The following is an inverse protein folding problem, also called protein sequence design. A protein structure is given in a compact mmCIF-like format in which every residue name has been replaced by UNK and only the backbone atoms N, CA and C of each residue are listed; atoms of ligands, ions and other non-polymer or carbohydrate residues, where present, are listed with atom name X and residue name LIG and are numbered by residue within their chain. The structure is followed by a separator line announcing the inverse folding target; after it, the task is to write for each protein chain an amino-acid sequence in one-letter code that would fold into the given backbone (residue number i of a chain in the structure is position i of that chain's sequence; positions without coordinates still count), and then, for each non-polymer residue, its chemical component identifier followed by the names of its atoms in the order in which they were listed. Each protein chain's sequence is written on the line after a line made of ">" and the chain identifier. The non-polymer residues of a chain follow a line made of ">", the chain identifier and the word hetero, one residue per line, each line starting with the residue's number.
data_IF_304080646354
#
_entry.id   IF_304080646354
#
_cell.length_a   1.000
_cell.length_b   1.000
_cell.length_c   1.000
_cell.angle_alpha   90.00
_cell.angle_beta   90.00
_cell.angle_gamma   90.00
#
_symmetry.space_group_name_H-M   'P 1'
#
loop_
_entity.id
_entity.type
_entity.pdbx_description
1 polymer ?
#
# COMPACT_ATOMS: atom_id res chain seq x y z
N UNK A 1 14.21 12.63 -33.27
CA UNK A 1 13.11 12.68 -33.02
C UNK A 1 12.21 11.84 -32.78
N UNK A 2 12.91 10.50 -32.23
CA UNK A 2 12.27 9.55 -31.26
C UNK A 2 12.92 9.07 -29.92
N UNK A 3 13.84 9.62 -29.54
CA UNK A 3 14.29 9.56 -28.05
C UNK A 3 13.72 10.12 -27.34
N UNK A 4 13.19 11.69 -27.90
CA UNK A 4 12.53 13.24 -27.01
C UNK A 4 11.68 12.55 -26.46
N UNK A 5 10.88 11.70 -26.69
CA UNK A 5 9.59 10.90 -26.32
C UNK A 5 9.57 10.29 -25.66
N UNK A 6 11.03 9.02 -25.20
CA UNK A 6 11.30 8.24 -23.83
C UNK A 6 11.50 9.07 -23.05
N UNK A 7 12.26 10.23 -22.96
CA UNK A 7 12.53 11.09 -21.55
C UNK A 7 11.06 12.05 -21.40
N UNK A 8 10.11 12.39 -22.63
CA UNK A 8 9.12 12.89 -21.59
C UNK A 8 8.02 11.65 -20.95
N UNK A 9 8.13 10.00 -21.79
CA UNK A 9 7.87 9.70 -20.95
C UNK A 9 8.07 9.03 -20.07
N UNK A 10 9.35 9.39 -19.57
CA UNK A 10 10.42 8.70 -18.32
C UNK A 10 9.87 10.19 -17.39
N UNK A 11 9.97 11.08 -17.79
CA UNK A 11 9.79 12.33 -16.94
C UNK A 11 8.11 12.35 -16.02
N UNK A 12 7.58 11.64 -17.03
CA UNK A 12 5.95 11.70 -17.25
C UNK A 12 6.13 10.33 -15.67
N UNK A 13 6.69 9.43 -15.99
CA UNK A 13 6.97 8.31 -15.02
C UNK A 13 7.61 8.81 -13.56
N UNK A 14 8.60 9.92 -13.87
CA UNK A 14 9.21 10.63 -12.66
C UNK A 14 7.92 11.31 -11.69
N UNK A 15 6.80 11.70 -12.48
CA UNK A 15 6.32 12.78 -12.43
C UNK A 15 5.38 11.95 -11.00
N UNK A 16 4.99 11.26 -12.22
CA UNK A 16 3.75 9.62 -11.46
C UNK A 16 4.08 9.70 -9.81
N UNK A 17 5.64 9.26 -10.37
CA UNK A 17 6.54 8.98 -8.88
C UNK A 17 6.43 9.55 -7.98
N UNK A 18 6.91 10.71 -8.08
CA UNK A 18 6.48 12.10 -7.54
C UNK A 18 5.51 12.08 -6.48
N UNK A 19 4.60 12.19 -7.40
CA UNK A 19 3.12 12.71 -6.82
C UNK A 19 2.64 11.33 -6.03
N UNK A 20 3.31 10.48 -6.41
CA UNK A 20 3.24 9.00 -5.51
C UNK A 20 3.76 9.00 -4.12
N UNK A 21 5.40 9.55 -4.16
CA UNK A 21 6.04 9.87 -3.04
C UNK A 21 5.34 11.53 -2.41
N UNK A 22 4.79 12.08 -2.94
CA UNK A 22 4.30 13.57 -2.38
C UNK A 22 3.09 13.10 -1.99
N UNK A 23 2.43 12.10 -2.07
CA UNK A 23 1.53 11.29 -1.14
C UNK A 23 1.46 11.11 0.02
N UNK A 24 2.87 10.02 0.17
CA UNK A 24 3.71 10.47 1.35
C UNK A 24 3.89 11.45 2.00
N UNK A 25 4.47 12.73 1.56
CA UNK A 25 4.68 13.31 2.51
C UNK A 25 4.01 14.47 3.44
N UNK A 26 2.29 13.95 3.35
CA UNK A 26 1.19 14.37 4.12
C UNK A 26 1.13 13.19 5.42
N UNK A 27 1.67 12.05 5.02
CA UNK A 27 1.60 10.96 6.12
C UNK A 27 2.84 10.24 6.28
N UNK A 28 4.20 10.91 6.72
CA UNK A 28 5.20 10.33 7.44
C UNK A 28 6.17 11.01 7.72
N UNK A 29 6.37 11.26 8.86
CA UNK A 29 7.43 11.98 8.63
C UNK A 29 9.19 11.44 8.43
N UNK A 30 9.88 12.10 7.76
CA UNK A 30 11.25 10.92 7.82
C UNK A 30 12.36 10.82 8.83
N UNK A 31 12.59 10.34 8.84
CA UNK A 31 13.23 9.53 10.24
C UNK A 31 14.54 10.31 10.64
N UNK A 32 14.23 10.90 11.82
CA UNK A 32 15.39 12.36 12.14
C UNK A 32 16.94 11.41 12.14
N UNK A 33 17.90 11.79 11.61
CA UNK A 33 19.03 11.54 11.66
C UNK A 33 19.83 11.52 12.48
N UNK A 34 20.04 10.05 13.64
CA UNK A 34 20.44 9.72 14.90
C UNK A 34 19.90 8.89 15.78
N UNK A 35 18.96 8.55 15.72
CA UNK A 35 17.93 7.80 16.46
C UNK A 35 17.86 6.32 15.68
N UNK A 36 18.90 6.01 15.22
CA UNK A 36 19.32 4.04 14.89
C UNK A 36 20.11 3.68 16.09
N UNK A 37 19.55 3.18 17.06
CA UNK A 37 20.64 2.17 17.82
C UNK A 37 21.81 1.69 16.74
N UNK A 38 23.07 1.90 16.52
CA UNK A 38 23.98 1.05 15.88
C UNK A 38 23.48 -0.33 15.89
N UNK A 39 22.66 -0.86 14.98
CA UNK A 39 22.46 -1.93 14.59
C UNK A 39 23.80 -3.14 14.91
N UNK A 40 23.23 -3.62 16.12
CA UNK A 40 24.32 -4.92 16.72
C UNK A 40 23.96 -5.62 15.53
N UNK A 41 24.97 -5.86 14.31
CA UNK A 41 25.23 -7.08 12.97
C UNK A 41 24.80 -8.18 13.16
N UNK A 42 24.01 -8.63 14.05
CA UNK A 42 23.24 -10.04 14.36
C UNK A 42 21.89 -10.51 14.80
N UNK A 43 21.28 -9.12 14.09
CA UNK A 43 19.67 -9.71 13.59
C UNK A 43 19.47 -10.35 12.17
N UNK A 44 19.35 -11.74 11.82
CA UNK A 44 19.13 -12.12 10.62
C UNK A 44 17.97 -10.92 9.82
N UNK A 45 18.74 -10.18 9.05
CA UNK A 45 18.01 -9.60 7.96
C UNK A 45 17.92 -10.87 6.80
N UNK A 46 16.63 -11.20 7.02
CA UNK A 46 16.39 -11.88 5.09
C UNK A 46 17.08 -11.29 4.12
N UNK A 47 18.54 -11.98 3.62
CA UNK A 47 18.77 -11.54 2.40
C UNK A 47 18.34 -11.68 1.28
N UNK A 48 18.32 -10.39 0.66
CA UNK A 48 18.04 -9.69 -0.88
C UNK A 48 18.23 -10.86 -1.87
N UNK A 49 18.96 -11.96 -2.15
CA UNK A 49 19.27 -12.86 -2.58
C UNK A 49 18.33 -14.11 -2.47
N UNK A 50 17.79 -13.76 -1.07
CA UNK A 50 16.91 -15.53 -0.75
C UNK A 50 15.88 -15.01 -0.72
N UNK A 51 15.13 -13.56 -0.52
CA UNK A 51 13.64 -13.33 -0.75
C UNK A 51 13.60 -13.09 -2.37
N UNK A 52 14.13 -12.59 -2.88
CA UNK A 52 13.93 -12.60 -4.47
C UNK A 52 14.42 -13.92 -5.01
N UNK A 53 15.36 -14.76 -4.27
CA UNK A 53 15.38 -16.42 -5.35
C UNK A 53 14.08 -17.12 -4.71
N UNK A 54 13.36 -16.61 -3.70
CA UNK A 54 12.25 -17.96 -3.28
C UNK A 54 10.45 -16.78 -3.63
N UNK A 55 10.88 -16.18 -4.11
CA UNK A 55 9.65 -15.19 -4.93
C UNK A 55 9.78 -16.11 -6.35
N UNK A 56 10.67 -15.53 -6.80
CA UNK A 56 11.14 -16.60 -8.10
C UNK A 56 11.13 -17.71 -8.40
N UNK A 57 11.26 -18.62 -7.20
CA UNK A 57 11.16 -19.97 -7.25
C UNK A 57 9.59 -20.21 -7.41
N UNK A 58 8.55 -19.80 -5.80
CA UNK A 58 7.46 -19.64 -6.25
C UNK A 58 6.39 -19.28 -7.48
N UNK A 59 6.85 -18.32 -7.86
CA UNK A 59 6.64 -17.53 -9.58
C UNK A 59 6.81 -19.03 -10.63
N UNK A 60 7.87 -19.59 -10.26
CA UNK A 60 8.33 -20.49 -11.68
C UNK A 60 7.82 -22.11 -11.22
N UNK A 61 6.78 -22.16 -9.41
CA UNK A 61 6.10 -23.66 -9.52
C UNK A 61 4.68 -23.29 -9.78
N UNK A 62 4.48 -21.76 -10.07
CA UNK A 62 3.07 -21.24 -10.09
C UNK A 62 3.05 -21.87 -11.95
N UNK A 63 3.88 -21.20 -12.27
CA UNK A 63 3.73 -21.46 -13.91
C UNK A 63 3.33 -22.72 -14.55
N UNK A 64 4.78 -23.72 -13.77
CA UNK A 64 5.00 -24.73 -14.15
C UNK A 64 3.61 -25.52 -13.68
N UNK A 65 3.18 -25.11 -12.78
CA UNK A 65 1.99 -26.00 -12.06
C UNK A 65 0.62 -26.34 -13.21
N UNK A 66 0.90 -25.18 -13.99
CA UNK A 66 -0.13 -25.53 -15.12
C UNK A 66 0.07 -26.51 -16.06
N UNK A 67 0.83 -26.99 -16.62
CA UNK A 67 1.59 -27.81 -17.23
C UNK A 67 1.80 -29.29 -16.72
N UNK A 68 1.70 -29.53 -15.67
CA UNK A 68 2.32 -30.78 -14.96
C UNK A 68 1.44 -31.71 -15.49
N UNK A 69 -0.01 -31.57 -16.10
CA UNK A 69 -0.92 -32.03 -17.01
C UNK A 69 -0.50 -32.21 -18.43
N UNK A 70 -0.21 -33.25 -19.28
CA UNK A 70 -0.45 -33.16 -20.19
C UNK A 70 -2.01 -33.74 -20.69
N UNK A 71 -2.60 -32.09 -21.34
CA UNK A 71 -3.66 -32.51 -21.67
C UNK A 71 -3.59 -32.50 -23.40
N UNK A 72 -4.48 -33.41 -23.97
CA UNK A 72 -4.93 -33.42 -25.06
C UNK A 72 -6.11 -32.11 -26.08
N UNK A 73 -6.21 -31.66 -24.59
CA UNK A 73 -7.58 -30.91 -25.37
C UNK A 73 -6.91 -30.01 -24.95
N UNK A 74 -7.14 -28.52 -25.32
CA UNK A 74 -7.10 -27.24 -25.25
C UNK A 74 -7.47 -26.94 -24.11
N UNK A 75 -7.09 -25.96 -23.80
CA UNK A 75 -7.32 -24.69 -22.27
C UNK A 75 -8.16 -24.71 -21.33
N UNK A 76 -9.53 -24.31 -22.40
CA UNK A 76 -11.14 -24.26 -22.32
C UNK A 76 -11.91 -25.20 -21.83
N UNK A 77 -11.06 -26.61 -22.17
CA UNK A 77 -11.76 -27.71 -22.32
C UNK A 77 -12.11 -28.12 -20.47
N UNK A 78 -13.00 -28.69 -20.24
CA UNK A 78 -13.52 -28.87 -18.62
C UNK A 78 -12.71 -29.43 -17.81
N UNK A 79 -11.86 -30.78 -18.47
CA UNK A 79 -11.19 -31.84 -17.67
C UNK A 79 -9.57 -31.10 -17.77
N UNK A 80 -9.64 -30.02 -18.53
CA UNK A 80 -8.16 -29.14 -18.32
C UNK A 80 -8.63 -28.12 -17.64
N UNK A 81 -9.51 -27.49 -17.56
CA UNK A 81 -9.53 -26.44 -16.07
C UNK A 81 -9.30 -26.89 -15.02
N UNK A 82 -10.18 -27.96 -14.92
CA UNK A 82 -10.59 -29.29 -13.05
C UNK A 82 -8.91 -29.79 -12.46
N UNK A 83 -8.11 -29.66 -13.87
CA UNK A 83 -6.76 -30.53 -13.68
C UNK A 83 -6.07 -29.45 -13.29
N UNK A 84 -5.71 -28.29 -14.11
CA UNK A 84 -5.02 -27.12 -13.59
C UNK A 84 -5.78 -26.35 -12.16
N UNK A 85 -7.12 -26.26 -11.82
CA UNK A 85 -7.49 -26.06 -10.85
C UNK A 85 -6.82 -26.37 -9.12
N UNK A 86 -6.61 -28.31 -9.38
CA UNK A 86 -6.11 -29.11 -8.70
C UNK A 86 -4.72 -28.62 -8.48
N UNK A 87 -3.86 -28.48 -9.70
CA UNK A 87 -2.65 -28.06 -9.56
C UNK A 87 -1.86 -26.39 -8.81
N UNK A 88 -3.21 -25.76 -9.29
CA UNK A 88 -3.19 -24.09 -8.68
C UNK A 88 -2.99 -24.18 -6.62
N UNK A 89 -4.23 -25.28 -6.53
CA UNK A 89 -4.26 -25.21 -5.60
C UNK A 89 -3.42 -26.50 -4.15
N UNK A 90 -2.98 -27.27 -4.96
CA UNK A 90 -1.56 -27.52 -4.55
C UNK A 90 -0.30 -26.06 -4.00
N UNK A 91 0.05 -25.39 -5.12
CA UNK A 91 0.21 -24.57 -5.14
C UNK A 91 -0.09 -23.17 -4.04
N UNK A 92 -0.96 -23.27 -3.84
CA UNK A 92 -1.32 -22.27 -3.08
C UNK A 92 -1.47 -23.11 -1.48
N UNK A 93 -1.03 -24.63 -1.15
CA UNK A 93 -0.60 -24.83 -0.04
C UNK A 93 0.51 -24.90 0.30
N UNK A 94 1.36 -25.09 -1.14
CA UNK A 94 3.10 -24.64 -0.77
C UNK A 94 3.86 -23.51 -0.71
N UNK A 95 2.41 -22.67 -1.37
CA UNK A 95 3.35 -20.88 -1.38
C UNK A 95 3.58 -20.60 0.49
N UNK A 96 2.55 -20.68 0.95
CA UNK A 96 2.36 -20.18 2.95
C UNK A 96 3.35 -20.96 3.65
N UNK A 97 4.03 -22.01 3.06
CA UNK A 97 5.35 -22.71 3.69
C UNK A 97 6.16 -21.46 3.81
N UNK A 98 6.90 -21.10 2.52
CA UNK A 98 7.84 -20.40 2.12
C UNK A 98 7.68 -18.78 2.76
N UNK A 99 6.35 -18.35 3.57
CA UNK A 99 6.43 -16.71 4.32
C UNK A 99 6.49 -18.01 5.59
N UNK A 100 6.22 -18.78 6.27
CA UNK A 100 6.08 -19.55 7.54
C UNK A 100 7.88 -19.78 7.72
N UNK A 101 8.46 -20.30 7.36
CA UNK A 101 10.11 -20.61 7.32
C UNK A 101 11.17 -19.15 6.89
N UNK A 102 10.79 -18.46 5.86
CA UNK A 102 11.35 -17.18 5.93
C UNK A 102 11.29 -16.15 6.66
N UNK A 103 10.47 -15.99 7.53
CA UNK A 103 9.63 -14.66 7.70
C UNK A 103 10.71 -14.71 9.32
N UNK A 104 11.30 -13.56 9.58
CA UNK A 104 12.35 -13.67 10.40
C UNK A 104 11.01 -13.35 12.08
N UNK A 105 11.62 -14.01 12.81
CA UNK A 105 10.98 -14.19 14.37
C UNK A 105 10.86 -12.69 14.78
N UNK A 106 11.60 -12.14 14.96
CA UNK A 106 11.00 -10.77 15.16
C UNK A 106 9.36 -10.16 14.69
N UNK A 107 8.99 -10.64 13.26
CA UNK A 107 7.98 -10.34 12.72
C UNK A 107 6.68 -11.10 13.07
N UNK A 108 7.38 -12.48 13.67
CA UNK A 108 5.83 -13.47 14.27
C UNK A 108 5.67 -13.23 15.87
N UNK A 109 6.67 -12.66 16.53
CA UNK A 109 6.39 -11.77 17.90
C UNK A 109 5.42 -11.02 17.94
N UNK A 110 4.98 -10.28 16.26
CA UNK A 110 3.62 -9.20 16.37
C UNK A 110 3.05 -9.24 15.99
N UNK A 111 3.16 -10.55 14.72
CA UNK A 111 2.23 -10.87 13.65
C UNK A 111 1.82 -12.32 13.55
N UNK A 112 0.75 -13.08 13.38
CA UNK A 112 0.36 -14.25 13.37
C UNK A 112 1.02 -14.77 11.21
N UNK A 113 1.08 -16.08 11.03
CA UNK A 113 1.51 -15.80 9.32
C UNK A 113 0.11 -15.68 8.91
N UNK A 114 -1.24 -15.80 9.45
CA UNK A 114 -2.12 -15.75 8.73
C UNK A 114 -2.35 -13.43 8.68
N UNK A 115 -1.79 -13.03 9.42
CA UNK A 115 -1.97 -11.90 9.75
C UNK A 115 -1.02 -11.00 8.52
N UNK A 116 0.31 -11.50 8.48
CA UNK A 116 1.20 -11.47 7.32
C UNK A 116 0.92 -11.52 6.34
N UNK A 117 0.02 -12.56 5.35
CA UNK A 117 -0.54 -12.62 4.67
C UNK A 117 -2.22 -12.06 4.08
N UNK A 118 -2.24 -10.94 5.13
CA UNK A 118 -2.97 -10.48 4.99
C UNK A 118 -4.56 -10.60 5.39
N UNK A 119 -4.58 -11.55 6.09
CA UNK A 119 -6.12 -12.39 6.41
C UNK A 119 -6.92 -11.87 7.77
N UNK A 120 -6.81 -11.01 7.67
CA UNK A 120 -7.65 -10.23 8.85
C UNK A 120 -9.06 -9.70 9.10
N UNK A 121 -10.08 -10.04 10.02
CA UNK A 121 -11.39 -9.41 10.40
C UNK A 121 -11.49 -7.88 10.37
N UNK A 122 -10.90 -7.45 11.52
CA UNK A 122 -10.73 -5.80 11.45
C UNK A 122 -10.45 -4.87 10.21
N UNK A 123 -11.32 -4.51 9.69
CA UNK A 123 -11.19 -3.33 8.83
C UNK A 123 -12.19 -4.43 7.21
N UNK A 124 -12.33 -5.35 7.17
CA UNK A 124 -12.71 -6.35 6.37
C UNK A 124 -13.62 -5.77 5.42
N UNK A 125 -14.77 -5.48 5.87
CA UNK A 125 -15.40 -4.78 5.09
C UNK A 125 -15.43 -3.73 4.38
N UNK A 126 -14.36 -2.50 4.75
CA UNK A 126 -13.57 -1.24 4.22
C UNK A 126 -12.64 -1.77 3.44
N UNK A 127 -12.09 -2.79 3.56
CA UNK A 127 -11.20 -3.37 2.80
C UNK A 127 -11.69 -3.98 1.68
N UNK A 128 -12.74 -4.44 1.63
CA UNK A 128 -13.85 -4.74 0.39
C UNK A 128 -14.14 -3.82 -0.59
N UNK A 129 -14.98 -3.11 0.43
CA UNK A 129 -15.84 -2.04 -0.39
C UNK A 129 -14.97 -0.81 -0.89
N UNK A 130 -14.12 -0.49 -0.38
CA UNK A 130 -13.24 1.01 -0.71
C UNK A 130 -12.16 0.37 -1.67
N UNK A 131 -11.59 -0.72 -2.05
CA UNK A 131 -11.10 -1.15 -3.51
C UNK A 131 -11.99 -1.40 -4.64
N UNK A 132 -12.88 -1.89 -4.09
CA UNK A 132 -14.18 -1.89 -5.65
C UNK A 132 -14.22 -0.55 -5.70
N UNK A 133 -14.92 0.43 -4.83
CA UNK A 133 -15.20 1.94 -5.32
C UNK A 133 -14.09 2.33 -5.85
N UNK A 134 -12.98 2.32 -5.83
CA UNK A 134 -12.00 2.68 -6.36
C UNK A 134 -11.15 2.27 -7.57
N UNK A 135 -11.97 0.64 -8.21
CA UNK A 135 -11.59 0.24 -9.09
C UNK A 135 -12.44 0.53 -10.08
N UNK A 136 -13.81 0.69 -9.52
CA UNK A 136 -14.95 1.16 -10.73
C UNK A 136 -14.97 2.44 -10.84
N UNK A 137 -14.29 3.29 -10.07
CA UNK A 137 -13.93 4.86 -10.26
C UNK A 137 -13.13 4.53 -11.82
N UNK A 138 -11.79 3.86 -11.73
CA UNK A 138 -10.97 3.71 -12.71
C UNK A 138 -11.82 3.10 -13.99
N UNK A 139 -13.05 2.12 -13.64
CA UNK A 139 -13.95 1.99 -14.73
C UNK A 139 -15.25 2.31 -15.67
N UNK A 140 -15.30 3.90 -14.92
CA UNK A 140 -16.30 4.67 -14.72
C UNK A 140 -16.95 4.70 -16.47
N UNK A 141 -15.65 5.25 -17.03
CA UNK A 141 -15.89 5.15 -18.51
C UNK A 141 -16.61 3.56 -19.42
N UNK A 142 -15.79 2.56 -19.41
CA UNK A 142 -16.45 1.19 -19.40
C UNK A 142 -17.91 0.99 -18.86
N UNK A 143 -18.24 1.10 -17.56
CA UNK A 143 -19.56 1.07 -16.98
C UNK A 143 -20.44 2.05 -17.42
N UNK A 144 -19.97 2.89 -17.71
CA UNK A 144 -21.24 3.76 -18.38
C UNK A 144 -22.01 3.53 -19.57
N UNK A 145 -20.72 3.09 -20.44
CA UNK A 145 -20.93 1.78 -21.75
C UNK A 145 -21.73 1.04 -21.51
N UNK A 146 -21.54 0.18 -20.69
CA UNK A 146 -21.95 -1.05 -20.72
C UNK A 146 -23.49 -0.49 -19.79
N UNK A 147 -23.77 0.40 -18.95
CA UNK A 147 -25.18 0.96 -18.71
C UNK A 147 -25.89 1.37 -19.64
N UNK A 148 -25.15 2.21 -20.58
CA UNK A 148 -26.22 2.76 -21.97
C UNK A 148 -26.29 1.66 -22.57
N UNK A 149 -25.92 0.67 -23.03
CA UNK A 149 -26.22 -0.65 -23.62
C UNK A 149 -27.40 -1.76 -23.10
N UNK A 150 -27.62 -1.02 -21.64
CA UNK A 150 -28.94 -2.26 -21.31
C UNK A 150 -27.97 -3.29 -21.17
N UNK A 151 -27.10 -3.74 -21.01
CA UNK A 151 -26.10 -5.05 -20.16
C UNK A 151 -26.45 -5.01 -18.84
N UNK A 152 -27.10 -4.25 -17.90
CA UNK A 152 -27.22 -4.22 -16.82
C UNK A 152 -28.66 -4.89 -16.51
N UNK A 153 -29.54 -5.37 -17.32
CA UNK A 153 -30.47 -5.77 -17.30
C UNK A 153 -30.52 -7.48 -17.25
N UNK A 154 -29.58 -7.64 -17.71
CA UNK A 154 -28.40 -9.39 -17.92
C UNK A 154 -28.18 -9.76 -16.39
N UNK A 155 -27.67 -9.00 -15.91
CA UNK A 155 -27.09 -8.61 -14.16
C UNK A 155 -28.14 -8.79 -13.26
N UNK A 156 -29.64 -8.15 -13.55
CA UNK A 156 -30.61 -8.27 -12.89
C UNK A 156 -31.07 -9.72 -12.86
N UNK A 157 -30.86 -10.35 -13.77
CA UNK A 157 -31.89 -11.40 -14.01
C UNK A 157 -30.55 -13.04 -13.03
N UNK A 158 -31.38 -13.54 -12.27
CA UNK A 158 -31.02 -14.13 -11.13
C UNK A 158 -30.54 -15.93 -11.81
N UNK A 159 -31.52 -16.34 -12.73
CA UNK A 159 -30.93 -17.17 -14.00
C UNK A 159 -29.45 -17.03 -14.40
N UNK A 160 -29.32 -15.87 -14.60
CA UNK A 160 -27.43 -15.60 -14.87
C UNK A 160 -26.34 -15.94 -14.66
N UNK A 161 -26.67 -15.93 -13.04
CA UNK A 161 -25.53 -15.80 -12.23
C UNK A 161 -25.70 -17.49 -11.93
N UNK A 162 -27.03 -17.96 -12.21
CA UNK A 162 -26.78 -19.57 -11.85
C UNK A 162 -26.20 -20.56 -12.45
N UNK A 163 -26.22 -19.94 -13.68
CA UNK A 163 -25.56 -20.49 -15.17
C UNK A 163 -24.09 -20.14 -15.32
N UNK A 164 -23.72 -18.72 -14.42
CA UNK A 164 -22.75 -18.62 -14.26
C UNK A 164 -21.76 -19.38 -13.56
N UNK A 165 -22.59 -19.70 -12.29
CA UNK A 165 -21.47 -20.06 -11.36
C UNK A 165 -21.58 -21.52 -11.89
N UNK A 166 -21.79 -21.94 -12.39
CA UNK A 166 -21.84 -23.46 -12.87
C UNK A 166 -20.84 -23.38 -14.17
N UNK A 167 -20.91 -22.39 -15.04
CA UNK A 167 -19.40 -22.50 -16.13
C UNK A 167 -18.18 -22.46 -15.67
N UNK A 168 -17.50 -23.40 -15.82
CA UNK A 168 -16.27 -23.50 -15.25
C UNK A 168 -15.35 -22.44 -15.41
N UNK A 169 -15.28 -21.92 -17.01
CA UNK A 169 -14.35 -20.72 -17.80
C UNK A 169 -15.43 -19.74 -16.98
N UNK A 170 -15.90 -19.22 -16.40
CA UNK A 170 -17.00 -18.30 -15.75
C UNK A 170 -16.11 -18.14 -14.33
N UNK A 171 -16.15 -19.69 -13.54
CA UNK A 171 -15.48 -19.77 -12.31
C UNK A 171 -13.89 -19.41 -12.52
N UNK A 172 -13.62 -20.23 -13.45
CA UNK A 172 -12.04 -19.55 -13.42
C UNK A 172 -11.42 -18.20 -13.48
N UNK A 173 -12.05 -17.43 -14.48
CA UNK A 173 -11.98 -16.21 -14.86
C UNK A 173 -12.20 -15.19 -13.94
N UNK A 174 -13.18 -15.35 -13.13
CA UNK A 174 -13.72 -14.36 -12.49
C UNK A 174 -13.54 -14.92 -10.76
N UNK A 175 -12.96 -15.88 -10.19
CA UNK A 175 -13.00 -16.10 -9.15
C UNK A 175 -11.45 -16.91 -8.59
N UNK A 176 -11.37 -18.52 -9.54
CA UNK A 176 -9.95 -19.21 -9.29
C UNK A 176 -9.02 -18.30 -9.53
N UNK A 177 -8.79 -17.57 -11.07
CA UNK A 177 -7.36 -16.91 -11.02
C UNK A 177 -6.79 -16.26 -10.60
N UNK A 178 -7.93 -15.25 -10.24
CA UNK A 178 -7.86 -14.14 -9.17
C UNK A 178 -7.49 -14.67 -7.94
N UNK A 179 -8.30 -15.31 -7.25
CA UNK A 179 -7.64 -15.70 -6.13
C UNK A 179 -6.29 -16.45 -6.23
N UNK A 180 -6.04 -17.00 -6.84
CA UNK A 180 -4.91 -17.71 -6.75
C UNK A 180 -3.17 -17.12 -7.55
N UNK A 181 -3.47 -16.00 -8.13
CA UNK A 181 -2.72 -15.42 -8.51
C UNK A 181 -2.35 -14.37 -7.47
N UNK A 182 -3.59 -13.50 -7.07
CA UNK A 182 -3.34 -12.45 -5.23
C UNK A 182 -2.86 -13.02 -4.65
N UNK A 183 -3.44 -14.18 -4.23
CA UNK A 183 -2.68 -15.61 -2.65
C UNK A 183 -1.45 -15.47 -3.07
N UNK A 184 -0.59 -15.83 -4.36
CA UNK A 184 0.32 -16.13 -4.09
C UNK A 184 1.55 -15.02 -4.39
N UNK A 185 1.18 -14.10 -5.22
CA UNK A 185 1.89 -13.14 -5.51
C UNK A 185 1.31 -12.09 -4.78
N UNK A 186 0.68 -11.69 -3.98
CA UNK A 186 0.34 -10.70 -3.25
C UNK A 186 0.42 -11.48 -1.48
N UNK A 187 -0.42 -12.38 -1.44
CA UNK A 187 -0.45 -13.03 -0.19
C UNK A 187 0.99 -13.81 0.96
N UNK A 188 1.77 -14.32 -0.56
CA UNK A 188 2.74 -15.13 -0.11
C UNK A 188 4.59 -14.11 -0.55
N UNK A 189 4.42 -14.07 -2.09
CA UNK A 189 5.30 -13.16 -1.85
C UNK A 189 5.88 -11.75 -1.46
N UNK A 190 5.11 -10.67 -1.72
CA UNK A 190 5.33 -9.56 -1.06
C UNK A 190 5.76 -9.59 0.27
N UNK A 191 4.39 -10.17 1.07
CA UNK A 191 5.13 -10.14 2.51
C UNK A 191 7.51 -10.63 2.84
N UNK A 192 7.67 -11.40 1.81
CA UNK A 192 9.14 -12.21 1.80
C UNK A 192 10.02 -10.35 1.12
N UNK A 193 9.39 -10.02 0.18
CA UNK A 193 10.34 -9.09 -0.03
C UNK A 193 9.61 -7.54 0.95
N UNK A 194 8.61 -7.09 1.76
CA UNK A 194 8.93 -6.08 2.40
C UNK A 194 10.10 -6.65 3.68
N UNK A 195 10.19 -7.87 3.97
CA UNK A 195 10.91 -7.66 4.78
C UNK A 195 12.84 -7.37 4.74
N UNK A 196 12.84 -7.40 3.66
CA UNK A 196 14.00 -6.81 3.10
C UNK A 196 13.74 -5.71 2.26
N UNK A 197 13.23 -5.36 1.29
CA UNK A 197 13.06 -4.27 0.71
C UNK A 197 12.64 -3.01 0.97
N UNK A 198 12.44 -2.24 1.20
CA UNK A 198 11.50 -0.76 1.06
C UNK A 198 10.33 -1.00 0.37
N UNK A 199 9.07 -0.67 0.88
CA UNK A 199 7.93 -1.03 0.02
C UNK A 199 7.63 -0.59 -1.13
N UNK A 200 7.93 0.43 -1.56
CA UNK A 200 7.87 0.90 -2.84
C UNK A 200 8.96 -0.05 -4.06
N UNK A 201 10.25 -0.29 -3.47
CA UNK A 201 11.22 -1.55 -4.36
C UNK A 201 9.94 -3.07 -4.10
N UNK A 202 9.59 -3.41 -3.30
CA UNK A 202 8.84 -4.57 -3.18
C UNK A 202 7.52 -4.65 -4.07
N UNK A 203 7.30 -3.42 -3.91
CA UNK A 203 5.62 -3.22 -5.13
C UNK A 203 5.98 -2.96 -6.57
N UNK A 204 7.50 -3.18 -7.20
CA UNK A 204 8.26 -3.09 -8.53
C UNK A 204 8.48 -4.48 -8.72
N UNK A 205 9.22 -5.28 -7.72
CA UNK A 205 9.98 -6.69 -8.21
C UNK A 205 8.64 -7.47 -8.31
N UNK A 206 7.77 -7.97 -7.35
CA UNK A 206 6.45 -9.25 -7.43
C UNK A 206 5.52 -8.90 -8.24
N UNK A 207 5.16 -7.34 -8.79
CA UNK A 207 4.68 -7.54 -10.02
C UNK A 207 5.43 -7.73 -11.34
N UNK A 208 6.89 -7.57 -11.69
CA UNK A 208 7.46 -7.80 -12.74
C UNK A 208 7.61 -9.37 -13.09
N UNK A 209 7.26 -10.19 -11.91
CA UNK A 209 7.59 -11.57 -11.95
C UNK A 209 6.04 -12.16 -11.94
N UNK A 210 5.07 -11.34 -12.09
CA UNK A 210 3.87 -11.24 -11.96
C UNK A 210 3.30 -11.55 -13.92
N UNK A 211 4.14 -10.18 -13.99
CA UNK A 211 3.77 -10.14 -15.25
C UNK A 211 4.78 -10.80 -16.42
N UNK A 212 6.01 -11.27 -15.97
CA UNK A 212 6.92 -12.27 -16.82
C UNK A 212 6.45 -13.70 -17.08
N UNK A 213 4.86 -14.26 -15.77
CA UNK A 213 4.72 -15.20 -15.99
C UNK A 213 3.97 -15.62 -16.81
N UNK A 214 2.99 -14.51 -17.26
CA UNK A 214 2.37 -14.30 -18.23
C UNK A 214 2.51 -14.30 -19.80
N UNK A 215 4.36 -14.64 -19.93
CA UNK A 215 4.63 -14.51 -21.42
C UNK A 215 4.83 -16.32 -21.84
N UNK A 216 4.45 -17.01 -20.83
CA UNK A 216 4.21 -18.55 -20.94
C UNK A 216 3.19 -18.84 -22.14
N UNK A 217 2.41 -17.83 -22.45
CA UNK A 217 1.37 -17.91 -23.19
C UNK A 217 1.84 -17.65 -24.88
N UNK A 218 3.18 -17.64 -24.56
CA UNK A 218 3.96 -17.27 -25.78
C UNK A 218 3.81 -18.67 -27.23
N UNK A 219 4.08 -20.07 -26.07
CA UNK A 219 3.91 -21.38 -26.26
C UNK A 219 2.98 -21.71 -26.94
N UNK A 220 2.11 -21.87 -26.50
CA UNK A 220 0.21 -21.56 -26.39
C UNK A 220 0.29 -21.15 -28.21
N UNK A 221 0.39 -19.93 -28.29
CA UNK A 221 -0.20 -18.64 -29.37
C UNK A 221 0.83 -19.42 -30.60
N UNK A 222 2.10 -19.58 -30.42
CA UNK A 222 2.89 -20.31 -31.33
C UNK A 222 2.17 -21.75 -31.93
N UNK A 223 1.79 -22.21 -31.14
CA UNK A 223 1.09 -23.14 -31.56
C UNK A 223 0.48 -23.74 -32.38
N UNK A 224 -0.78 -22.87 -32.05
CA UNK A 224 -2.21 -22.63 -32.57
C UNK A 224 -1.81 -21.71 -33.43
N UNK A 225 -0.48 -21.99 -34.27
CA UNK A 225 -0.56 -21.23 -35.78
C UNK A 225 -0.61 -19.73 -35.62
N UNK A 226 -0.66 -18.90 -34.67
CA UNK A 226 -0.35 -17.29 -34.59
C UNK A 226 0.81 -16.68 -35.39
N UNK A 227 0.84 -15.67 -35.80
CA UNK A 227 1.62 -15.41 -36.88
C UNK A 227 2.72 -14.70 -35.58
N UNK A 228 3.97 -14.86 -35.91
CA UNK A 228 5.40 -14.54 -34.37
C UNK A 228 4.66 -12.81 -34.27
N UNK A 229 4.53 -12.23 -34.83
CA UNK A 229 4.31 -10.53 -34.83
C UNK A 229 3.26 -10.53 -34.32
N UNK A 230 1.93 -10.77 -34.42
CA UNK A 230 0.45 -11.09 -33.43
C UNK A 230 1.25 -11.66 -32.25
N UNK A 231 2.07 -12.65 -31.96
CA UNK A 231 2.21 -13.23 -30.88
C UNK A 231 2.90 -12.29 -29.87
N UNK A 232 4.04 -12.00 -30.56
CA UNK A 232 4.94 -11.35 -29.62
C UNK A 232 4.39 -9.72 -28.95
N UNK A 233 3.43 -9.05 -30.50
CA UNK A 233 2.22 -8.00 -29.89
C UNK A 233 2.18 -7.92 -28.65
N UNK A 234 0.50 -9.13 -28.69
CA UNK A 234 0.10 -9.59 -27.91
C UNK A 234 0.39 -10.08 -26.38
N UNK A 235 1.43 -10.72 -26.58
CA UNK A 235 2.29 -10.89 -25.08
C UNK A 235 3.31 -10.01 -24.14
N UNK A 236 3.71 -9.51 -25.14
CA UNK A 236 4.51 -8.09 -24.39
C UNK A 236 3.14 -6.53 -23.74
N UNK A 237 2.47 -6.74 -24.60
CA UNK A 237 1.09 -5.58 -24.23
C UNK A 237 0.33 -6.61 -23.17
N UNK A 238 0.53 -7.78 -22.96
CA UNK A 238 0.00 -8.64 -21.59
C UNK A 238 1.17 -8.56 -20.57
N UNK A 239 1.80 -9.10 -20.69
CA UNK A 239 3.24 -8.27 -19.65
C UNK A 239 3.39 -7.15 -18.80
N UNK A 240 3.29 -6.10 -19.81
CA UNK A 240 3.38 -4.26 -19.17
C UNK A 240 1.79 -4.39 -18.78
N UNK A 241 1.19 -4.44 -19.22
CA UNK A 241 -0.32 -4.42 -18.71
C UNK A 241 -0.63 -4.97 -16.90
N UNK A 242 -0.10 -6.81 -17.39
CA UNK A 242 -0.25 -7.17 -15.85
C UNK A 242 0.50 -7.29 -14.78
N UNK A 243 1.82 -6.58 -15.10
CA UNK A 243 2.65 -5.58 -14.51
C UNK A 243 2.30 -4.40 -13.65
N UNK A 244 1.67 -3.55 -14.41
CA UNK A 244 1.34 -1.98 -14.04
C UNK A 244 0.07 -2.46 -13.24
N UNK A 245 -1.17 -3.36 -13.66
CA UNK A 245 -2.15 -3.46 -12.25
C UNK A 245 -1.87 -4.33 -11.53
N UNK A 246 -0.17 -5.02 -10.97
CA UNK A 246 0.21 -5.63 -10.40
C UNK A 246 0.83 -4.75 -9.33
N UNK A 247 1.10 -3.72 -9.82
CA UNK A 247 2.08 -2.11 -9.16
C UNK A 247 0.54 -2.03 -8.54
N UNK A 248 -0.45 -1.89 -9.00
CA UNK A 248 -2.40 -1.32 -7.94
C UNK A 248 -2.19 -2.62 -7.36
N UNK A 249 -2.50 -4.12 -7.56
CA UNK A 249 -2.96 -4.84 -6.37
C UNK A 249 -1.70 -4.76 -5.82
N UNK A 250 -0.67 -4.90 -5.71
CA UNK A 250 0.48 -4.45 -4.49
C UNK A 250 0.43 -3.04 -3.36
N UNK A 251 -0.01 -2.32 -4.23
CA UNK A 251 -0.21 -1.18 -3.81
C UNK A 251 -1.57 -1.28 -2.65
N UNK A 252 -2.53 -1.65 -3.30
CA UNK A 252 -4.02 -2.39 -2.14
C UNK A 252 -3.73 -3.32 -1.02
N UNK A 253 -2.95 -4.21 -1.22
CA UNK A 253 -2.47 -5.18 -0.47
C UNK A 253 -1.13 -4.18 0.37
N UNK A 254 -0.77 -3.26 0.55
CA UNK A 254 0.51 -2.98 1.39
C UNK A 254 0.03 -1.74 2.03
N UNK A 255 -1.16 -1.47 1.60
CA UNK A 255 -2.00 0.12 2.00
C UNK A 255 -2.82 0.12 2.85
N UNK A 256 -3.74 -1.27 2.58
CA UNK A 256 -4.59 -2.12 3.24
C UNK A 256 -4.55 -3.16 4.61
N UNK A 257 -3.52 -3.45 4.13
CA UNK A 257 -3.34 -4.99 4.96
C UNK A 257 -3.71 -6.19 4.97
N UNK A 258 -4.52 -6.18 3.78
CA UNK A 258 -5.85 -6.94 3.03
C UNK A 258 -5.55 -7.53 1.93
N UNK A 259 -5.60 -9.50 2.46
CA UNK A 259 -5.63 -9.82 0.93
C UNK A 259 -7.18 -10.18 0.23
N UNK A 260 -8.47 -9.53 0.97
CA UNK A 260 -9.52 -9.23 0.14
C UNK A 260 -9.49 -8.17 -0.32
N UNK A 261 -8.50 -7.14 -0.09
CA UNK A 261 -8.47 -5.63 -1.38
C UNK A 261 -7.97 -5.58 -2.82
N UNK A 262 -7.13 -6.78 -2.95
CA UNK A 262 -6.32 -7.13 -4.53
C UNK A 262 -7.06 -8.14 -4.90
N UNK A 263 -7.82 -8.80 -4.15
CA UNK A 263 -8.67 -10.21 -4.97
C UNK A 263 -9.68 -9.47 -5.47
N UNK A 264 -10.77 -8.68 -4.89
CA UNK A 264 -12.19 -8.36 -5.40
C UNK A 264 -11.68 -7.00 -6.71
N UNK A 265 -10.59 -6.27 -6.33
CA UNK A 265 -10.42 -5.71 -7.47
C UNK A 265 -9.63 -6.36 -8.72
N UNK A 266 -9.36 -7.75 -8.52
CA UNK A 266 -8.73 -7.98 -9.46
C UNK A 266 -9.97 -8.97 -9.93
N UNK A 267 -10.96 -9.62 -9.57
CA UNK A 267 -11.76 -10.41 -9.70
C UNK A 267 -12.79 -9.27 -10.50
N UNK A 268 -12.88 -8.02 -10.10
CA UNK A 268 -14.00 -7.13 -10.96
C UNK A 268 -13.18 -6.57 -12.35
N UNK A 269 -12.05 -6.79 -12.14
CA UNK A 269 -11.14 -6.24 -13.62
C UNK A 269 -11.09 -7.00 -14.23
N UNK A 270 -11.37 -8.34 -14.21
CA UNK A 270 -11.32 -9.86 -15.22
C UNK A 270 -12.95 -9.93 -15.34
N UNK A 271 -13.44 -9.45 -14.44
CA UNK A 271 -15.11 -9.27 -15.17
C UNK A 271 -15.35 -7.90 -16.25
N UNK A 272 -14.87 -7.01 -16.31
CA UNK A 272 -14.52 -5.85 -16.89
C UNK A 272 -13.70 -6.14 -18.01
N UNK A 273 -12.68 -6.38 -17.77
CA UNK A 273 -11.69 -6.88 -19.22
C UNK A 273 -11.04 -5.66 -19.52
N UNK A 274 -10.24 -6.02 -20.48
CA UNK A 274 -9.62 -4.15 -21.05
C UNK A 274 -11.04 -3.77 -21.75
N UNK A 275 -10.87 -2.46 -21.59
CA UNK A 275 -11.77 -1.00 -21.97
C UNK A 275 -11.76 -0.90 -23.80
N UNK A 276 -12.86 -1.90 -23.64
CA UNK A 276 -12.91 -1.77 -25.78
C UNK A 276 -13.29 -0.38 -26.01
N UNK A 277 -12.13 0.11 -26.69
CA UNK A 277 -12.03 1.90 -27.10
C UNK A 277 -13.07 1.71 -28.64
N UNK A 278 -13.45 0.41 -29.09
CA UNK A 278 -13.64 0.44 -30.53
C UNK A 278 -14.95 0.80 -30.37
N UNK A 279 -15.72 0.20 -29.22
CA UNK A 279 -17.43 0.71 -28.77
C UNK A 279 -17.42 1.66 -28.56
N UNK A 280 -16.46 2.78 -28.07
CA UNK A 280 -16.51 4.48 -27.90
C UNK A 280 -16.38 5.16 -29.25
N UNK A 281 -15.98 4.44 -30.34
CA UNK A 281 -15.50 4.93 -31.46
C UNK A 281 -16.53 4.74 -32.54
N UNK A 282 -17.27 3.56 -32.47
CA UNK A 282 -18.63 3.07 -33.12
C UNK A 282 -19.51 4.20 -32.48
N UNK A 283 -19.91 4.97 -31.97
CA UNK A 283 -20.67 5.63 -31.22
C UNK A 283 -21.29 6.95 -32.39
N UNK A 284 -22.58 6.52 -32.39
CA UNK A 284 -23.54 7.49 -33.87
C UNK A 284 -23.37 8.86 -33.35
N UNK A 285 -23.57 8.94 -32.24
CA UNK A 285 -23.62 10.26 -32.27
C UNK A 285 -22.20 10.94 -31.28
N UNK A 286 -22.21 12.09 -32.29
CA UNK A 286 -20.38 13.14 -31.40
C UNK A 286 -20.39 13.30 -30.14
N UNK A 287 -22.10 13.38 -29.43
CA UNK A 287 -22.10 14.30 -28.31
C UNK A 287 -21.89 13.03 -27.64
N UNK A 288 -22.54 11.47 -27.95
CA UNK A 288 -22.26 10.56 -26.52
C UNK A 288 -20.89 10.28 -26.50
N UNK A 289 -19.89 9.83 -27.53
CA UNK A 289 -18.86 9.62 -27.86
C UNK A 289 -17.94 10.35 -27.21
N UNK A 290 -18.18 11.84 -26.97
CA UNK A 290 -17.51 12.91 -26.51
C UNK A 290 -17.79 12.83 -25.36
N UNK A 291 -19.34 12.28 -24.46
CA UNK A 291 -19.17 11.97 -23.28
C UNK A 291 -18.76 10.87 -22.37
N UNK A 292 -18.63 9.42 -23.62
CA UNK A 292 -18.01 8.62 -22.71
C UNK A 292 -16.46 9.05 -22.83
N UNK A 293 -15.71 9.73 -23.70
CA UNK A 293 -14.30 9.96 -23.85
C UNK A 293 -14.29 11.02 -22.21
N UNK A 294 -14.93 11.89 -21.89
CA UNK A 294 -15.02 12.68 -20.64
C UNK A 294 -15.29 11.57 -19.86
N UNK A 295 -15.83 10.31 -19.54
CA UNK A 295 -16.14 9.66 -18.65
C UNK A 295 -14.98 8.63 -18.19
N UNK A 296 -14.50 8.18 -19.42
CA UNK A 296 -13.21 7.66 -18.84
C UNK A 296 -11.87 8.56 -18.60
N UNK A 297 -11.72 9.64 -19.14
CA UNK A 297 -11.19 10.36 -18.76
C UNK A 297 -10.65 11.06 -16.96
N UNK A 298 -12.14 11.40 -17.10
CA UNK A 298 -12.63 11.52 -15.61
C UNK A 298 -12.81 10.16 -14.72
N UNK A 299 -12.64 8.84 -15.07
CA UNK A 299 -12.64 7.94 -14.24
C UNK A 299 -11.21 7.39 -14.13
N UNK A 300 -10.27 7.67 -14.84
CA UNK A 300 -8.80 8.36 -14.38
C UNK A 300 -8.25 8.85 -13.41
N UNK A 301 -9.05 10.17 -14.06
CA UNK A 301 -8.28 11.21 -13.29
C UNK A 301 -8.47 11.26 -11.58
N UNK A 302 -10.33 10.41 -11.55
CA UNK A 302 -10.72 10.20 -10.52
C UNK A 302 -9.80 8.89 -9.72
N UNK A 303 -9.39 8.57 -10.38
CA UNK A 303 -8.64 6.78 -9.56
C UNK A 303 -7.72 7.58 -9.00
N UNK A 304 -6.75 8.74 -9.73
CA UNK A 304 -5.45 8.62 -9.10
C UNK A 304 -5.55 10.01 -8.39
N UNK A 305 -6.56 10.53 -7.94
CA UNK A 305 -6.81 11.87 -7.19
C UNK A 305 -7.32 10.70 -5.74
N UNK A 306 -8.25 9.73 -5.86
CA UNK A 306 -8.84 8.93 -4.53
C UNK A 306 -8.00 7.60 -4.25
N UNK A 307 -7.33 7.84 -5.02
CA UNK A 307 -6.09 6.26 -4.96
C UNK A 307 -5.30 6.41 -3.43
N UNK A 308 -4.75 7.98 -2.98
CA UNK A 308 -4.18 8.05 -1.48
C UNK A 308 -5.14 8.03 -0.32
N UNK A 309 -6.43 8.63 -0.98
CA UNK A 309 -7.19 9.36 0.40
C UNK A 309 -7.84 7.54 0.80
N UNK A 310 -8.40 7.15 -0.38
CA UNK A 310 -9.42 5.81 0.09
C UNK A 310 -8.85 4.46 0.42
N UNK A 311 -7.26 4.83 0.39
CA UNK A 311 -6.36 3.38 0.99
C UNK A 311 -5.52 4.37 2.05
N UNK A 312 -5.87 5.20 2.73
CA UNK A 312 -5.53 5.85 4.31
C UNK A 312 -5.73 4.33 5.25
N UNK A 313 -4.74 4.21 6.10
CA UNK A 313 -5.21 3.39 7.37
C UNK A 313 -6.74 4.00 7.67
N UNK A 314 -6.59 5.20 8.14
CA UNK A 314 -7.54 5.46 8.89
C UNK A 314 -9.04 5.97 8.44
N UNK A 315 -8.92 5.46 7.32
CA UNK A 315 -10.29 5.28 6.59
C UNK A 315 -10.90 3.52 6.23
N UNK A 316 -9.78 2.40 6.51
CA UNK A 316 -9.84 1.29 6.57
C UNK A 316 -10.22 0.66 7.96
N UNK A 317 -9.96 1.64 9.06
CA UNK A 317 -9.37 0.82 10.39
C UNK A 317 -10.94 1.57 11.44
N UNK A 318 -11.85 0.96 11.71
CA UNK A 318 -13.50 1.16 12.25
C UNK A 318 -12.75 1.94 13.85
N UNK A 319 -11.51 1.47 14.49
CA UNK A 319 -10.95 1.68 15.52
C UNK A 319 -10.03 2.87 15.68
N UNK A 320 -10.81 3.60 16.48
CA UNK A 320 -9.23 4.45 17.27
C UNK A 320 -8.40 3.96 17.64
N UNK A 321 -7.06 4.34 17.50
CA UNK A 321 -6.18 3.23 18.17
C UNK A 321 -6.35 2.56 19.87
N UNK A 322 -5.94 1.42 20.04
CA UNK A 322 -6.87 1.14 21.43
C UNK A 322 -6.21 1.37 22.45
N UNK A 323 -6.91 2.45 23.22
CA UNK A 323 -7.28 3.18 24.76
C UNK A 323 -5.92 1.93 25.93
N UNK A 324 -4.92 2.18 25.86
CA UNK A 324 -3.97 1.41 26.67
C UNK A 324 -5.23 0.71 28.07
N UNK A 325 -5.18 -0.75 27.45
CA UNK A 325 -5.52 -1.20 28.80
C UNK A 325 -4.60 -1.48 29.85
N UNK A 326 -5.24 -0.92 31.46
CA UNK A 326 -4.41 -0.78 32.29
C UNK A 326 -3.63 -2.35 32.75
N UNK A 327 -2.87 -2.59 32.82
CA UNK A 327 -1.39 -3.68 33.16
C UNK A 327 -1.45 -3.33 35.01
N UNK A 328 -2.11 -4.16 35.87
CA UNK A 328 -1.91 -4.03 37.07
C UNK A 328 0.00 -4.35 37.71
N UNK A 329 0.17 -3.45 38.04
CA UNK A 329 1.95 -3.50 38.99
C UNK A 329 2.35 -4.40 39.27
N UNK A 330 3.56 -4.67 38.62
CA UNK A 330 4.38 -5.46 39.19
C UNK A 330 6.20 -4.10 39.14
N UNK A 331 7.03 -4.70 40.25
CA UNK A 331 7.58 -3.74 40.71
C UNK A 331 9.08 -3.80 40.22
N UNK A 332 9.40 -2.48 40.19
CA UNK A 332 10.60 -1.84 40.04
C UNK A 332 12.11 -2.74 39.67
N UNK A 333 12.34 -2.65 38.29
CA UNK A 333 13.94 -2.20 37.87
C UNK A 333 14.22 -1.11 37.14
N UNK A 334 14.94 0.36 37.81
CA UNK A 334 15.09 1.29 37.11
C UNK A 334 16.01 0.94 35.92
N UNK A 335 15.94 0.55 34.34
CA UNK A 335 16.42 0.93 33.47
C UNK A 335 15.91 1.91 32.73
N UNK A 336 16.68 3.55 32.57
CA UNK A 336 16.38 4.82 32.52
C UNK A 336 15.26 4.51 30.46
N UNK A 337 14.17 4.09 30.63
CA UNK A 337 13.48 4.09 29.54
C UNK A 337 13.05 5.51 28.45
N UNK A 338 13.53 5.51 27.49
CA UNK A 338 13.91 6.36 26.18
C UNK A 338 12.48 7.09 26.62
N UNK A 339 11.88 8.32 27.03
CA UNK A 339 11.23 9.35 26.61
C UNK A 339 10.78 9.75 25.76
N UNK A 340 9.70 9.06 24.92
CA UNK A 340 9.42 9.52 23.48
C UNK A 340 9.48 11.40 23.52
N UNK A 341 9.33 12.00 22.70
CA UNK A 341 8.94 13.54 22.90
C UNK A 341 7.66 13.95 23.31
N UNK A 342 7.04 13.36 22.82
CA UNK A 342 5.48 13.60 22.74
C UNK A 342 4.99 13.68 24.38
N UNK A 343 5.32 12.84 24.75
CA UNK A 343 5.53 12.14 26.67
C UNK A 343 5.93 12.59 27.17
N UNK A 344 7.00 13.64 27.08
CA UNK A 344 8.00 14.53 27.66
C UNK A 344 7.56 15.89 27.67
N UNK A 345 6.72 16.34 26.44
CA UNK A 345 6.38 17.87 25.92
C UNK A 345 5.24 17.74 26.90
N UNK A 346 4.07 16.91 27.27
CA UNK A 346 2.95 16.25 27.59
C UNK A 346 3.88 16.46 29.53
N UNK A 347 4.55 15.83 29.91
CA UNK A 347 5.01 15.92 31.20
C UNK A 347 5.41 17.33 32.28
N UNK A 348 5.59 18.41 30.82
CA UNK A 348 6.04 19.54 31.43
C UNK A 348 4.85 20.67 31.07
N UNK A 349 3.61 19.60 30.49
CA UNK A 349 2.37 20.94 30.74
C UNK A 349 2.08 20.65 32.11
N UNK A 350 2.05 22.59 32.42
CA UNK A 350 1.55 22.91 33.78
C UNK A 350 2.79 23.33 35.04
N UNK A 351 4.02 23.22 34.00
CA UNK A 351 5.26 23.10 35.30
C UNK A 351 5.84 24.01 34.13
N UNK A 352 6.69 25.50 35.49
CA UNK A 352 7.99 25.86 34.85
C UNK A 352 8.74 25.32 33.62
N UNK A 353 8.79 26.13 32.45
CA UNK A 353 9.83 25.46 31.23
C UNK A 353 10.70 26.43 30.96
N UNK A 354 11.88 26.54 29.88
CA UNK A 354 12.50 27.31 29.28
C UNK A 354 12.73 26.31 27.95
N UNK A 355 11.92 27.40 26.88
CA UNK A 355 12.28 27.39 25.42
C UNK A 355 13.11 28.19 24.64
N UNK A 356 14.38 27.79 24.27
CA UNK A 356 15.49 28.06 23.48
C UNK A 356 14.74 28.29 22.09
N UNK A 357 15.07 29.64 21.05
CA UNK A 357 14.61 29.40 19.67
C UNK A 357 15.61 29.41 18.84
N UNK A 358 16.13 28.91 17.91
CA UNK A 358 17.31 28.79 16.96
C UNK A 358 18.13 29.78 16.87
N UNK A 359 17.10 30.81 17.19
CA UNK A 359 17.63 32.07 17.05
C UNK A 359 18.31 32.48 18.13
N UNK A 360 18.76 31.88 18.94
CA UNK A 360 19.24 32.36 20.60
C UNK A 360 18.17 32.97 21.13
N UNK A 361 17.19 33.77 20.80
CA UNK A 361 16.39 34.06 22.08
C UNK A 361 15.33 33.09 23.33
N UNK A 362 15.44 33.62 24.18
CA UNK A 362 14.88 31.81 25.28
C UNK A 362 13.41 32.50 25.92
N UNK A 363 13.06 31.93 26.22
CA UNK A 363 11.32 32.01 26.58
C UNK A 363 11.22 31.37 27.90
N UNK A 364 11.09 31.82 29.21
CA UNK A 364 10.97 31.33 30.36
C UNK A 364 9.21 31.57 30.92
N UNK A 365 8.46 30.25 30.99
CA UNK A 365 7.50 30.90 31.42
C UNK A 365 6.64 29.49 31.95
N UNK A 366 5.14 29.03 32.21
CA UNK A 366 4.03 28.08 32.36
C UNK A 366 3.85 27.10 31.27
N UNK A 367 3.85 25.93 30.76
CA UNK A 367 3.63 25.57 29.91
C UNK A 367 1.93 25.66 29.96
N UNK A 368 1.17 25.88 29.19
CA UNK A 368 0.00 25.85 29.37
C UNK A 368 -0.51 24.97 28.39
N UNK A 369 -0.09 24.71 27.10
CA UNK A 369 -0.51 23.62 26.13
C UNK A 369 0.18 23.52 25.07
N UNK A 370 0.21 22.25 24.50
CA UNK A 370 0.58 21.53 22.95
C UNK A 370 0.08 20.96 22.62
N UNK A 371 0.37 21.58 21.39
CA UNK A 371 -0.99 20.80 20.25
C UNK A 371 0.01 19.76 19.61
N UNK A 372 -0.54 18.95 18.13
CA UNK A 372 -0.08 18.03 17.60
C UNK A 372 0.98 17.99 16.88
N UNK A 373 1.07 19.16 16.79
CA UNK A 373 2.64 20.12 15.98
C UNK A 373 3.67 19.90 16.69
N UNK A 374 3.24 20.00 17.83
CA UNK A 374 4.45 20.50 19.02
C UNK A 374 4.54 22.38 18.83
N UNK A 375 3.35 23.01 18.60
CA UNK A 375 3.38 24.24 18.82
C UNK A 375 2.95 24.62 20.85
N UNK A 376 3.17 25.48 21.11
CA UNK A 376 3.88 26.23 22.64
C UNK A 376 2.78 27.14 23.30
N UNK A 377 2.09 26.54 23.87
CA UNK A 377 1.00 28.15 24.63
C UNK A 377 2.20 28.45 26.03
N UNK A 378 2.64 29.20 26.22
CA UNK A 378 3.34 29.67 27.69
C UNK A 378 2.51 30.89 27.78
N UNK A 379 2.32 30.97 29.63
CA UNK A 379 1.89 32.02 30.27
C UNK A 379 2.95 32.42 31.16
N UNK A 380 2.64 33.47 31.76
CA UNK A 380 3.47 34.80 32.49
C UNK A 380 4.84 34.31 32.51
N UNK A 381 5.13 34.68 30.74
CA UNK A 381 6.08 34.33 29.57
C UNK A 381 7.39 35.42 30.16
N UNK A 382 8.74 35.53 30.54
CA UNK A 382 9.54 36.25 30.43
C UNK A 382 10.41 35.69 28.60
N UNK A 383 10.84 37.33 28.03
CA UNK A 383 12.13 36.56 27.40
C UNK A 383 13.15 37.28 27.65
N UNK A 384 14.03 36.49 27.18
CA UNK A 384 15.74 36.59 27.25
C UNK A 384 16.34 36.14 26.27
N UNK A 385 17.03 37.36 25.63
CA UNK A 385 18.20 37.63 24.43
C UNK A 385 19.23 38.24 25.21
N UNK A 386 20.20 36.66 24.54
CA UNK A 386 21.69 37.03 24.94
C UNK A 386 21.82 36.66 26.76
N UNK A 387 21.13 36.01 27.16
CA UNK A 387 20.95 36.12 28.67
C UNK A 387 20.44 37.08 29.61
N UNK A 388 20.01 38.11 29.19
CA UNK A 388 19.49 39.36 29.45
C UNK A 388 18.38 39.14 29.48
N UNK A 389 17.38 39.45 30.60
CA UNK A 389 15.70 39.78 30.36
C UNK A 389 15.32 41.02 29.87
N UNK A 390 14.43 40.79 28.52
CA UNK A 390 14.12 41.76 27.62
C UNK A 390 12.84 42.30 27.88
N UNK A 391 12.02 41.43 28.72
CA UNK A 391 10.50 42.02 29.00
C UNK A 391 9.38 41.09 29.62
N UNK A 392 8.72 41.53 30.21
CA UNK A 392 7.40 40.53 30.22
C UNK A 392 6.73 40.54 29.58
N UNK A 393 6.15 39.42 28.49
CA UNK A 393 5.20 39.03 27.23
C UNK A 393 4.00 38.73 27.60
N UNK A 394 3.66 38.02 28.97
CA UNK A 394 2.46 37.52 29.62
C UNK A 394 2.19 36.05 28.55
N UNK A 395 0.94 36.24 27.96
CA UNK A 395 0.85 34.62 27.06
C UNK A 395 1.38 34.95 25.89
N UNK A 396 1.93 33.71 25.57
CA UNK A 396 2.85 33.81 23.86
C UNK A 396 2.33 32.51 23.53
N UNK A 397 2.48 32.13 21.84
CA UNK A 397 2.51 31.38 21.39
C UNK A 397 3.40 31.21 20.55
N UNK A 398 4.21 29.90 20.78
CA UNK A 398 5.70 29.73 19.86
C UNK A 398 5.18 28.54 18.95
N UNK A 399 5.46 28.80 17.77
CA UNK A 399 5.40 28.13 16.56
C UNK A 399 6.49 26.79 16.53
N UNK A 400 6.16 25.81 16.37
CA UNK A 400 7.20 24.58 16.54
C UNK A 400 8.24 24.28 15.97
N UNK A 401 8.33 24.56 14.84
CA UNK A 401 9.77 25.18 13.39
C UNK A 401 10.76 25.94 14.20
N UNK A 402 10.29 26.80 15.14
CA UNK A 402 10.99 28.56 15.97
C UNK A 402 11.75 27.18 17.10
N UNK A 403 11.49 26.78 17.36
CA UNK A 403 12.08 25.62 18.81
C UNK A 403 13.28 25.22 18.39
N UNK A 404 14.19 25.20 18.98
CA UNK A 404 15.53 24.42 19.14
C UNK A 404 15.46 23.58 20.11
N UNK A 405 15.00 23.79 21.42
CA UNK A 405 15.24 22.60 22.69
C UNK A 405 13.86 23.48 23.60
N UNK A 406 13.24 22.55 24.81
CA UNK A 406 12.57 22.73 25.62
C UNK A 406 12.89 22.25 26.81
N UNK A 407 13.20 22.73 28.20
CA UNK A 407 13.57 22.06 29.23
C UNK A 407 12.99 22.34 30.38
N UNK A 408 12.29 21.82 31.60
CA UNK A 408 11.57 21.88 32.51
C UNK A 408 12.55 22.75 33.71
N UNK A 409 12.26 23.64 34.35
CA UNK A 409 13.31 24.19 35.38
C UNK A 409 13.17 23.11 36.56
N UNK A 410 13.57 22.61 37.30
CA UNK A 410 13.24 21.97 38.77
C UNK A 410 13.78 22.70 39.41
N UNK A 411 12.86 22.75 40.66
CA UNK A 411 13.24 23.72 41.98
C UNK A 411 14.62 24.33 42.37
N UNK A 412 15.55 22.91 41.79
CA UNK A 412 17.15 23.45 42.42
C UNK A 412 18.11 24.13 41.95
N UNK A 413 17.21 24.60 40.57
CA UNK A 413 18.11 25.16 39.38
C UNK A 413 18.64 26.56 39.90
N UNK A 414 17.65 27.17 40.91
CA UNK A 414 17.44 28.60 41.81
C UNK A 414 18.44 28.79 42.52
N UNK A 415 19.11 27.89 43.19
CA UNK A 415 20.40 28.52 44.25
C UNK A 415 21.36 28.05 43.76
N UNK A 416 21.57 28.02 42.24
CA UNK A 416 23.14 27.97 41.77
C UNK A 416 23.60 29.28 41.18
N UNK A 417 22.45 30.73 41.01
CA UNK A 417 22.84 31.38 40.25
C UNK A 417 23.03 32.62 41.62
N UNK A 418 23.11 32.65 42.85
CA UNK A 418 23.36 33.41 44.33
C UNK A 418 24.72 33.26 45.33
N UNK A 419 25.83 32.48 43.97
CA UNK A 419 26.82 33.07 44.76
C UNK A 419 28.19 33.14 43.63
N UNK A 420 27.64 34.51 43.37
CA UNK A 420 29.14 35.56 43.43
C UNK A 420 29.14 37.06 44.50
#
# INVERSE_FOLDING_TARGET
>A
PKVDNLSLLVARWDLFVRIWIASKDSAMDPPQPGTFPEANDGEIHLSAAISVGACFIISVIYVASLYVWRSKHDRDHPSTIKRRFFSVFVVMIISPVFVALLTSEGVFQRYSVWQIMGFRLEGLFTAIVLPLVLTATLFLGPLSVTLTNGLWRIYSEPMYWVNAVQNLMWLRNHLVAPLSEEFTFRACMLPLLLQTFRPHVAMLITPLLFGLAHLHHIKERLRDGTPLRVVLTVSFFQFFYTTIFGIYSAYLFVRSGHFAAPFVAHAFCNHMGFPDLQEVTSQPSERRKALFIGLYVLGFVGWIVLLPTLTTPACLTSKPPPAKRNQPNQSKMTTAMPINPKPFLNGLTGKPVIIKLKWGHEYKGFLVSVDGYMNMQLANTDEYVDGQNTGHLGEVLIRCNNVLYIRGIDDDDEEGEMRD
#
